data_IF_773035271228
#
_entry.id   IF_773035271228
#
_cell.length_a   1.000
_cell.length_b   1.000
_cell.length_c   1.000
_cell.angle_alpha   90.00
_cell.angle_beta   90.00
_cell.angle_gamma   90.00
#
_symmetry.space_group_name_H-M   'P 1'
#
loop_
_entity.id
_entity.type
_entity.pdbx_description
1 polymer ?
#
# COMPACT_ATOMS: atom_id res chain seq x y z
N UNK A 1 -0.12 -16.90 -9.22
CA UNK A 1 1.96 -16.93 -8.73
C UNK A 1 1.66 -16.79 -7.37
N UNK A 2 2.66 -17.59 -6.84
CA UNK A 2 2.70 -17.79 -5.51
C UNK A 2 4.04 -16.22 -4.93
N UNK A 3 3.15 -15.81 -4.03
CA UNK A 3 3.84 -14.58 -3.16
C UNK A 3 5.63 -14.74 -3.15
N UNK A 4 6.13 -14.20 -3.45
CA UNK A 4 7.47 -13.83 -3.78
C UNK A 4 8.50 -13.73 -2.76
N UNK A 5 7.56 -14.63 -1.58
CA UNK A 5 7.94 -15.11 -0.29
C UNK A 5 8.54 -16.59 0.29
N UNK A 6 9.65 -17.10 0.56
CA UNK A 6 9.90 -18.39 0.46
C UNK A 6 10.12 -18.57 2.15
N UNK A 7 9.84 -19.58 2.36
CA UNK A 7 9.83 -19.96 3.79
C UNK A 7 11.25 -19.98 4.46
N UNK A 8 11.45 -19.26 5.27
CA UNK A 8 12.45 -19.43 5.79
C UNK A 8 13.31 -21.11 6.27
N UNK A 9 12.67 -21.81 6.60
CA UNK A 9 13.21 -23.31 6.77
C UNK A 9 13.38 -23.81 5.24
N UNK A 10 12.56 -23.61 4.26
CA UNK A 10 12.81 -24.30 2.91
C UNK A 10 14.14 -23.38 1.85
N UNK A 11 14.44 -21.58 2.86
CA UNK A 11 15.70 -21.30 2.45
C UNK A 11 16.76 -21.55 2.84
N UNK A 12 16.40 -21.90 4.39
CA UNK A 12 17.70 -22.47 5.10
C UNK A 12 18.45 -24.12 4.82
N UNK A 13 17.09 -24.84 4.30
CA UNK A 13 17.43 -26.31 3.50
C UNK A 13 18.43 -26.30 2.16
N UNK A 14 17.74 -25.10 1.27
CA UNK A 14 18.19 -25.13 -0.16
C UNK A 14 20.02 -24.31 0.36
N UNK A 15 19.71 -23.22 1.50
CA UNK A 15 21.41 -22.73 1.79
C UNK A 15 22.69 -24.16 2.28
N UNK A 16 21.59 -24.89 2.87
CA UNK A 16 22.20 -25.94 3.22
C UNK A 16 23.19 -26.72 2.32
N UNK A 17 22.47 -26.83 1.25
CA UNK A 17 22.99 -27.65 0.39
C UNK A 17 23.84 -27.07 -0.52
N UNK A 18 24.04 -25.91 -0.68
CA UNK A 18 24.63 -24.98 -1.50
C UNK A 18 26.21 -24.63 -0.61
N UNK A 19 25.80 -24.61 0.78
CA UNK A 19 26.83 -24.45 1.49
C UNK A 19 27.92 -25.96 1.32
N UNK A 20 27.18 -27.00 1.64
CA UNK A 20 28.18 -28.71 1.54
C UNK A 20 28.59 -28.43 0.02
N UNK A 21 28.38 -27.92 -1.02
CA UNK A 21 28.89 -28.16 -2.32
C UNK A 21 29.84 -27.03 -2.49
N UNK A 22 29.84 -26.02 -1.85
CA UNK A 22 30.75 -25.19 -1.28
C UNK A 22 32.11 -25.52 -0.58
N UNK A 23 31.91 -26.69 0.43
CA UNK A 23 32.88 -26.95 1.59
C UNK A 23 33.46 -28.20 1.08
N UNK A 24 32.38 -29.19 0.05
CA UNK A 24 33.45 -30.18 -0.46
C UNK A 24 34.07 -29.92 -1.60
N UNK A 25 34.21 -28.53 -2.35
CA UNK A 25 34.64 -28.27 -3.17
C UNK A 25 36.06 -27.76 -2.80
N UNK A 26 36.07 -27.09 -1.39
CA UNK A 26 37.16 -26.89 -0.91
C UNK A 26 38.08 -28.30 -0.42
N UNK A 27 37.31 -28.99 0.19
CA UNK A 27 38.03 -29.99 0.97
C UNK A 27 37.99 -31.62 -0.14
N UNK A 28 37.91 -31.38 -1.33
CA UNK A 28 37.54 -32.57 -2.33
C UNK A 28 37.47 -33.82 -1.72
N UNK A 29 37.72 -35.00 -1.66
CA UNK A 29 37.19 -36.01 -1.05
C UNK A 29 37.46 -36.38 0.56
N UNK A 30 38.02 -35.31 1.16
CA UNK A 30 38.36 -34.92 2.82
C UNK A 30 36.89 -34.77 3.13
N UNK A 31 36.23 -36.09 4.10
CA UNK A 31 35.61 -35.81 5.31
C UNK A 31 36.03 -34.35 6.34
N UNK A 32 37.18 -34.19 6.53
CA UNK A 32 37.25 -33.40 7.62
C UNK A 32 38.04 -32.55 6.82
N UNK A 33 37.94 -31.24 7.39
CA UNK A 33 38.65 -29.27 6.94
C UNK A 33 39.82 -29.42 7.34
N UNK A 34 40.68 -29.70 6.82
CA UNK A 34 42.22 -29.52 6.71
C UNK A 34 42.27 -27.61 7.36
N UNK A 35 43.44 -26.81 7.93
CA UNK A 35 43.64 -25.71 8.26
C UNK A 35 44.05 -24.72 6.79
N UNK A 36 44.40 -25.74 5.60
CA UNK A 36 45.05 -25.69 4.47
C UNK A 36 44.01 -25.34 3.63
N UNK A 37 43.09 -26.02 3.35
CA UNK A 37 41.49 -26.28 3.01
C UNK A 37 40.85 -24.95 3.57
N UNK A 38 40.52 -24.69 4.40
CA UNK A 38 40.18 -23.39 5.32
C UNK A 38 40.28 -22.15 4.92
N UNK A 39 41.40 -22.15 4.19
CA UNK A 39 42.04 -20.68 3.22
C UNK A 39 41.09 -20.92 1.86
N UNK A 40 40.45 -21.45 1.38
CA UNK A 40 40.31 -21.78 0.31
C UNK A 40 38.84 -21.71 0.32
N UNK A 41 37.91 -21.84 1.39
CA UNK A 41 36.45 -21.74 1.82
C UNK A 41 36.38 -20.52 1.42
N UNK A 42 34.41 -20.66 0.82
CA UNK A 42 33.76 -19.40 0.95
C UNK A 42 33.93 -18.61 2.14
N UNK A 43 34.04 -16.45 2.11
CA UNK A 43 34.45 -15.99 3.42
C UNK A 43 33.46 -16.75 4.35
N UNK A 44 32.11 -16.55 3.86
CA UNK A 44 31.28 -17.02 5.25
C UNK A 44 31.11 -18.58 5.51
N UNK A 45 31.66 -19.21 5.10
CA UNK A 45 32.18 -20.62 5.48
C UNK A 45 33.70 -20.52 6.44
N UNK A 46 34.19 -19.34 5.80
CA UNK A 46 35.83 -19.53 6.62
C UNK A 46 35.11 -18.98 8.03
N UNK A 47 34.23 -17.68 7.98
CA UNK A 47 34.12 -17.37 9.63
C UNK A 47 32.71 -18.46 10.64
N UNK A 48 32.37 -19.65 10.14
CA UNK A 48 31.68 -20.51 10.48
C UNK A 48 32.70 -21.90 11.00
N UNK A 49 33.87 -21.71 10.31
CA UNK A 49 35.11 -22.72 10.38
C UNK A 49 35.93 -22.30 11.67
N UNK A 50 36.35 -21.04 12.02
CA UNK A 50 36.57 -19.75 12.54
C UNK A 50 36.03 -20.20 13.92
N UNK A 51 34.61 -20.05 14.14
CA UNK A 51 33.85 -20.08 15.13
C UNK A 51 33.82 -21.42 15.23
N UNK A 52 33.66 -22.49 14.95
CA UNK A 52 33.32 -23.79 15.33
C UNK A 52 34.76 -24.28 15.90
N UNK A 53 35.83 -24.09 15.40
CA UNK A 53 37.28 -24.05 16.12
C UNK A 53 37.25 -23.54 17.33
N UNK A 54 36.98 -22.77 17.57
CA UNK A 54 37.45 -21.36 18.93
C UNK A 54 36.21 -22.07 20.08
N UNK A 55 35.10 -22.55 19.65
CA UNK A 55 34.14 -23.17 20.72
C UNK A 55 34.53 -24.76 21.18
N UNK A 56 35.10 -25.58 20.04
CA UNK A 56 35.89 -26.92 20.32
C UNK A 56 37.23 -26.90 20.55
N UNK A 57 37.69 -26.14 21.21
CA UNK A 57 38.66 -25.94 21.32
C UNK A 57 40.44 -25.95 20.78
N UNK A 58 41.76 -26.46 21.34
CA UNK A 58 42.63 -27.08 20.71
C UNK A 58 42.54 -28.38 19.91
N UNK A 59 42.86 -28.78 18.77
CA UNK A 59 42.69 -29.75 18.09
C UNK A 59 41.13 -30.60 17.28
N UNK A 60 40.39 -29.64 17.59
CA UNK A 60 38.70 -29.47 17.15
C UNK A 60 39.15 -29.86 15.12
N UNK A 61 38.71 -30.94 15.20
CA UNK A 61 38.61 -31.27 13.94
C UNK A 61 37.06 -30.47 13.44
N UNK A 62 37.15 -29.97 12.50
CA UNK A 62 35.51 -29.59 11.48
C UNK A 62 35.22 -30.71 10.49
N UNK A 63 34.57 -31.27 10.62
CA UNK A 63 33.46 -32.12 9.45
C UNK A 63 33.22 -30.77 8.34
N UNK A 64 32.86 -32.07 7.44
CA UNK A 64 31.63 -30.78 6.63
C UNK A 64 30.49 -30.11 7.06
N UNK A 65 29.80 -31.67 7.48
CA UNK A 65 28.31 -31.62 8.37
C UNK A 65 28.46 -30.32 9.30
N UNK A 66 29.63 -30.52 10.34
CA UNK A 66 29.57 -29.48 11.26
C UNK A 66 29.97 -28.52 11.28
N UNK A 67 30.13 -27.91 9.95
CA UNK A 67 30.83 -26.85 9.22
C UNK A 67 29.30 -26.00 8.99
N UNK A 68 28.59 -27.17 8.32
CA UNK A 68 27.56 -26.93 7.16
C UNK A 68 26.50 -26.12 8.33
N UNK A 69 26.26 -27.40 9.18
CA UNK A 69 25.01 -26.68 10.57
C UNK A 69 25.78 -25.51 11.20
N UNK A 70 27.01 -25.48 11.66
CA UNK A 70 27.00 -23.98 12.13
C UNK A 70 26.82 -22.73 11.24
N UNK A 71 27.47 -22.68 9.91
CA UNK A 71 26.78 -21.62 9.41
C UNK A 71 25.59 -21.47 8.51
N UNK A 72 24.69 -22.40 8.50
CA UNK A 72 23.05 -22.10 8.49
C UNK A 72 22.44 -21.74 9.73
N UNK A 73 23.49 -21.95 11.02
CA UNK A 73 22.95 -21.18 12.40
C UNK A 73 23.14 -19.49 12.34
N UNK A 74 24.52 -19.78 11.69
CA UNK A 74 25.08 -18.57 11.85
C UNK A 74 23.94 -17.66 10.78
N UNK A 75 23.56 -18.04 9.50
CA UNK A 75 22.31 -17.65 8.83
C UNK A 75 21.35 -17.41 8.94
N UNK A 76 20.66 -18.23 10.09
CA UNK A 76 19.96 -17.86 10.31
C UNK A 76 19.51 -16.79 11.69
N UNK A 77 20.51 -16.78 12.17
CA UNK A 77 20.82 -15.50 13.12
C UNK A 77 21.14 -14.31 12.52
N UNK A 78 21.40 -13.93 11.34
CA UNK A 78 21.55 -12.97 9.96
C UNK A 78 20.24 -12.44 9.59
N UNK A 79 19.61 -13.42 9.36
CA UNK A 79 17.90 -13.56 8.49
C UNK A 79 17.31 -12.65 10.11
N UNK A 80 17.47 -13.30 11.39
CA UNK A 80 16.53 -12.86 12.26
C UNK A 80 16.70 -11.06 12.50
N UNK A 81 18.20 -10.78 12.14
CA UNK A 81 18.67 -9.79 12.58
C UNK A 81 17.72 -8.77 11.58
N UNK A 82 17.60 -8.64 10.21
CA UNK A 82 16.90 -8.20 8.87
C UNK A 82 15.64 -8.47 9.16
N UNK A 83 15.05 -9.16 9.89
CA UNK A 83 13.41 -9.71 9.51
C UNK A 83 13.16 -10.52 11.56
N UNK A 84 12.75 -9.50 12.19
CA UNK A 84 12.74 -9.84 13.47
C UNK A 84 11.63 -10.42 13.69
N UNK A 85 11.15 -11.38 14.79
CA UNK A 85 10.08 -12.11 14.91
C UNK A 85 9.10 -11.04 15.84
N UNK A 86 9.51 -9.64 16.39
CA UNK A 86 8.58 -9.00 17.16
C UNK A 86 8.19 -7.60 15.94
N UNK A 87 8.58 -7.55 14.48
CA UNK A 87 8.86 -6.53 13.77
C UNK A 87 7.12 -6.88 12.81
N UNK A 88 6.69 -5.79 12.23
CA UNK A 88 5.11 -6.39 11.63
C UNK A 88 5.53 -7.00 10.85
N UNK A 89 6.52 -7.63 10.38
CA UNK A 89 6.27 -8.58 9.22
C UNK A 89 6.38 -10.52 9.65
N UNK A 90 6.41 -11.18 9.34
CA UNK A 90 6.39 -12.85 9.41
C UNK A 90 7.59 -13.24 9.60
N UNK A 91 8.54 -13.21 10.21
CA UNK A 91 9.85 -14.24 10.44
C UNK A 91 9.61 -15.89 9.97
N UNK A 92 8.35 -15.75 9.64
CA UNK A 92 8.63 -17.26 9.04
C UNK A 92 9.08 -17.45 7.38
N UNK A 93 9.30 -16.11 6.69
CA UNK A 93 9.15 -16.17 5.86
C UNK A 93 10.33 -15.35 5.23
N UNK A 94 11.01 -15.53 4.07
CA UNK A 94 12.51 -14.45 4.09
C UNK A 94 11.66 -13.90 2.50
N UNK A 95 12.05 -12.30 2.23
CA UNK A 95 11.08 -12.05 0.69
C UNK A 95 12.46 -11.00 0.34
N UNK A 96 12.70 -10.56 -0.65
CA UNK A 96 13.68 -10.18 -1.41
C UNK A 96 14.69 -8.72 -0.47
N UNK A 97 13.52 -7.86 0.01
CA UNK A 97 14.03 -6.73 0.51
C UNK A 97 14.88 -7.02 1.62
N UNK A 98 14.69 -8.28 2.73
CA UNK A 98 15.29 -8.72 3.97
C UNK A 98 16.80 -9.32 3.53
N UNK A 99 17.14 -9.53 2.33
CA UNK A 99 18.52 -10.16 1.21
C UNK A 99 18.44 -8.68 1.13
N UNK A 100 18.23 -8.14 0.49
CA UNK A 100 18.73 -6.40 -0.10
C UNK A 100 19.23 -5.55 1.47
N UNK A 101 18.37 -5.86 2.75
CA UNK A 101 19.50 -5.22 4.02
C UNK A 101 20.51 -5.92 4.14
N UNK A 102 20.40 -7.44 4.20
CA UNK A 102 21.53 -7.94 4.70
C UNK A 102 22.50 -8.13 4.14
N UNK A 103 22.37 -7.67 2.63
CA UNK A 103 23.33 -7.13 1.88
C UNK A 103 24.44 -6.02 2.52
N UNK A 104 23.63 -5.28 3.11
CA UNK A 104 24.74 -4.08 3.93
C UNK A 104 25.22 -4.09 5.39
N UNK A 105 24.77 -5.96 5.89
CA UNK A 105 25.39 -6.31 7.38
C UNK A 105 26.77 -6.94 6.60
N UNK A 106 26.15 -7.98 5.81
CA UNK A 106 26.86 -9.33 5.65
C UNK A 106 26.77 -9.22 3.94
N UNK A 107 27.54 -9.05 3.23
CA UNK A 107 27.28 -9.32 1.56
C UNK A 107 27.61 -10.89 1.33
N UNK A 108 28.47 -11.31 2.04
CA UNK A 108 28.89 -12.79 2.03
C UNK A 108 27.53 -13.60 1.68
N UNK A 109 27.23 -13.68 3.24
CA UNK A 109 25.43 -14.07 3.88
C UNK A 109 24.74 -13.91 2.61
N UNK A 110 24.82 -12.32 2.27
CA UNK A 110 23.56 -11.96 1.59
C UNK A 110 23.45 -12.60 0.16
N UNK A 111 24.40 -13.13 -0.79
CA UNK A 111 25.07 -13.54 -1.98
C UNK A 111 24.49 -14.95 -1.38
N UNK A 112 25.20 -15.54 -0.75
CA UNK A 112 24.60 -17.03 -0.50
C UNK A 112 22.86 -17.76 -0.18
N UNK A 113 22.51 -16.25 0.32
CA UNK A 113 20.85 -16.59 0.77
C UNK A 113 20.20 -15.88 -0.95
N UNK A 114 20.50 -15.47 -1.61
CA UNK A 114 19.92 -15.26 -2.88
C UNK A 114 19.96 -16.26 -3.69
N UNK A 115 20.71 -16.84 -3.49
CA UNK A 115 21.51 -18.45 -4.10
C UNK A 115 20.34 -19.01 -3.87
N UNK A 116 20.24 -19.37 -2.38
CA UNK A 116 18.96 -20.61 -1.68
C UNK A 116 17.55 -20.18 -2.33
N UNK A 117 17.48 -18.58 -2.19
CA UNK A 117 15.61 -18.65 -2.19
C UNK A 117 15.49 -18.84 -3.69
N UNK A 118 16.44 -18.47 -4.71
CA UNK A 118 16.18 -18.90 -6.15
C UNK A 118 15.89 -19.96 -6.56
N UNK A 119 16.93 -21.23 -5.84
CA UNK A 119 16.76 -22.32 -5.73
C UNK A 119 15.55 -23.01 -5.37
N UNK A 120 15.15 -22.38 -4.52
CA UNK A 120 13.71 -22.51 -3.78
C UNK A 120 12.54 -22.30 -4.87
N UNK A 121 12.76 -20.90 -4.99
CA UNK A 121 11.38 -20.63 -6.34
C UNK A 121 11.24 -21.54 -7.50
N UNK A 122 12.60 -21.83 -8.02
CA UNK A 122 12.94 -22.52 -9.53
C UNK A 122 12.24 -23.72 -8.77
N UNK A 123 12.49 -24.46 -7.84
CA UNK A 123 11.94 -25.67 -7.49
C UNK A 123 10.33 -25.51 -7.19
N UNK A 124 9.52 -24.50 -6.53
CA UNK A 124 8.59 -24.19 -6.72
C UNK A 124 7.82 -24.12 -8.02
N UNK A 125 8.27 -23.58 -9.17
CA UNK A 125 8.00 -22.86 -10.51
C UNK A 125 7.53 -24.18 -11.15
N UNK A 126 9.02 -25.15 -10.85
CA UNK A 126 9.09 -26.56 -11.56
C UNK A 126 8.14 -27.62 -10.87
N UNK A 127 7.63 -27.42 -9.44
CA UNK A 127 6.55 -28.07 -9.07
C UNK A 127 4.63 -27.43 -9.53
N UNK A 128 4.84 -26.14 -10.05
CA UNK A 128 3.38 -25.43 -10.67
C UNK A 128 2.85 -26.03 -11.58
N UNK A 129 1.69 -26.62 -11.97
CA UNK A 129 1.22 -27.15 -13.34
C UNK A 129 1.98 -26.27 -14.36
N UNK A 130 1.95 -26.42 -15.33
CA UNK A 130 2.10 -25.74 -16.73
C UNK A 130 1.50 -25.02 -17.36
N UNK A 131 -0.31 -25.45 -16.70
CA UNK A 131 -1.24 -24.25 -16.82
C UNK A 131 -1.59 -23.64 -15.81
N UNK A 132 -1.53 -22.48 -14.94
CA UNK A 132 -1.88 -21.90 -13.90
C UNK A 132 -3.80 -22.41 -14.26
N UNK A 133 -4.38 -23.07 -12.78
CA UNK A 133 -5.51 -22.96 -12.73
C UNK A 133 -6.48 -21.62 -13.06
N UNK A 134 -7.47 -21.75 -13.78
CA UNK A 134 -8.04 -20.24 -13.94
C UNK A 134 -8.00 -19.86 -12.53
N UNK A 135 -7.82 -18.66 -12.15
CA UNK A 135 -8.79 -18.20 -10.84
C UNK A 135 -10.30 -18.70 -10.60
N UNK A 136 -9.86 -19.17 -9.26
CA UNK A 136 -11.48 -19.93 -8.71
C UNK A 136 -12.51 -18.51 -8.54
N UNK A 137 -11.77 -17.27 -8.21
CA UNK A 137 -12.70 -16.06 -7.70
C UNK A 137 -11.91 -14.77 -8.39
N UNK A 138 -12.55 -13.72 -8.05
CA UNK A 138 -11.80 -12.76 -8.79
C UNK A 138 -11.07 -12.22 -7.43
N UNK A 139 -11.08 -12.43 -6.48
CA UNK A 139 -10.05 -12.12 -5.14
C UNK A 139 -8.96 -12.98 -5.45
N UNK A 140 -8.97 -14.24 -5.80
CA UNK A 140 -7.93 -15.60 -5.89
C UNK A 140 -7.21 -14.92 -7.54
N UNK A 141 -7.75 -13.86 -8.28
CA UNK A 141 -6.75 -13.24 -9.34
C UNK A 141 -6.18 -12.61 -8.97
N UNK A 142 -6.60 -11.29 -7.84
CA UNK A 142 -5.70 -10.07 -7.44
C UNK A 142 -4.85 -10.81 -6.60
N UNK A 143 -5.17 -11.34 -5.45
CA UNK A 143 -4.25 -11.69 -4.96
C UNK A 143 -2.77 -12.46 -5.29
N UNK A 144 -3.67 -13.24 -6.42
CA UNK A 144 -2.30 -14.32 -7.09
C UNK A 144 -2.04 -13.20 -7.99
N UNK A 145 -1.95 -12.57 -8.82
CA UNK A 145 -1.68 -11.42 -9.37
C UNK A 145 -0.18 -10.73 -9.53
N UNK A 146 0.95 -10.41 -9.58
CA UNK A 146 1.67 -9.54 -9.67
C UNK A 146 1.72 -8.40 -10.50
N UNK A 147 1.05 -7.27 -9.94
CA UNK A 147 0.94 -6.17 -10.84
C UNK A 147 2.16 -5.20 -10.86
N UNK A 148 3.59 -5.45 -10.37
CA UNK A 148 4.80 -5.40 -10.57
C UNK A 148 5.37 -4.79 -11.95
N UNK A 149 5.73 -4.36 -12.46
CA UNK A 149 6.22 -3.59 -14.02
C UNK A 149 5.16 -3.24 -15.13
N UNK A 150 4.21 -2.24 -14.29
CA UNK A 150 2.74 -2.00 -14.69
C UNK A 150 2.10 -3.07 -15.74
N UNK A 151 2.52 -4.67 -15.15
CA UNK A 151 1.70 -5.35 -16.05
C UNK A 151 0.08 -5.16 -16.33
N UNK A 152 -0.64 -4.51 -15.51
CA UNK A 152 -1.84 -4.09 -16.23
C UNK A 152 -1.85 -2.73 -17.72
N UNK A 153 -0.70 -2.11 -17.55
CA UNK A 153 -0.86 -1.30 -18.47
C UNK A 153 0.19 -1.90 -20.04
N UNK A 154 1.06 -2.81 -19.39
CA UNK A 154 1.60 -3.48 -20.67
C UNK A 154 0.88 -4.57 -21.41
N UNK A 155 -0.29 -5.60 -20.46
CA UNK A 155 -0.84 -6.48 -20.79
C UNK A 155 -2.19 -6.65 -20.10
N UNK A 156 -2.91 -6.99 -20.77
CA UNK A 156 -4.76 -6.82 -21.04
C UNK A 156 -5.13 -8.33 -19.35
N UNK A 157 -5.98 -7.99 -18.69
CA UNK A 157 -6.50 -9.20 -18.24
C UNK A 157 -6.36 -10.56 -18.97
N UNK A 158 -6.05 -11.44 -18.17
CA UNK A 158 -6.32 -12.81 -18.94
C UNK A 158 -7.48 -13.13 -20.20
N UNK A 159 -6.99 -13.26 -21.19
CA UNK A 159 -7.89 -13.13 -22.14
C UNK A 159 -8.78 -12.10 -23.09
N UNK A 160 -8.52 -10.77 -21.89
CA UNK A 160 -9.29 -9.21 -22.29
C UNK A 160 -8.32 -8.44 -22.73
N UNK A 161 -9.16 -7.73 -23.32
CA UNK A 161 -8.49 -6.38 -24.00
C UNK A 161 -8.38 -4.85 -23.47
N UNK A 162 -7.77 -4.28 -23.61
CA UNK A 162 -6.92 -2.93 -23.00
C UNK A 162 -8.25 -2.25 -24.13
N UNK A 163 -9.21 -1.31 -23.61
CA UNK A 163 -10.13 -0.70 -23.96
C UNK A 163 -9.45 1.15 -23.93
N UNK A 164 -9.78 1.83 -24.96
CA UNK A 164 -9.15 3.33 -25.19
C UNK A 164 -10.77 3.98 -24.76
N UNK A 165 -10.76 4.32 -23.54
CA UNK A 165 -12.00 4.94 -23.18
C UNK A 165 -11.60 6.61 -22.35
N UNK A 166 -10.72 7.16 -23.73
CA UNK A 166 -10.50 8.41 -23.38
C UNK A 166 -11.87 9.21 -24.02
N UNK A 167 -11.87 10.96 -23.55
CA UNK A 167 -12.83 11.79 -24.68
C UNK A 167 -13.18 11.58 -25.83
N UNK A 168 -13.50 11.42 -26.46
CA UNK A 168 -13.61 10.75 -28.07
C UNK A 168 -13.58 9.97 -28.80
N UNK A 169 -12.67 8.68 -28.04
CA UNK A 169 -12.59 7.63 -28.74
C UNK A 169 -13.68 6.73 -28.92
N UNK A 170 -13.74 6.10 -29.73
CA UNK A 170 -14.90 4.79 -29.95
C UNK A 170 -15.05 4.26 -29.01
N UNK A 171 -13.72 3.93 -28.24
CA UNK A 171 -13.57 2.65 -27.43
C UNK A 171 -14.81 2.34 -26.01
N UNK A 172 -14.85 3.96 -26.08
CA UNK A 172 -16.00 4.77 -24.93
C UNK A 172 -17.52 4.57 -25.48
N UNK A 173 -17.83 4.35 -26.44
CA UNK A 173 -19.30 4.18 -26.25
C UNK A 173 -19.86 3.21 -25.85
N UNK A 174 -20.64 2.71 -25.66
CA UNK A 174 -21.28 1.59 -24.86
C UNK A 174 -20.59 0.61 -23.46
N UNK A 175 -20.07 1.98 -22.80
CA UNK A 175 -19.33 1.58 -21.71
C UNK A 175 -20.27 2.06 -20.49
N UNK A 176 -20.61 1.37 -19.27
CA UNK A 176 -21.58 1.39 -18.02
C UNK A 176 -20.63 2.77 -17.67
N UNK A 177 -21.91 3.81 -17.10
CA UNK A 177 -21.89 5.66 -16.94
C UNK A 177 -20.38 5.16 -15.28
N UNK A 178 -21.11 4.54 -14.68
CA UNK A 178 -20.04 4.37 -13.58
C UNK A 178 -18.42 3.94 -13.71
N UNK A 179 -18.50 2.98 -14.80
CA UNK A 179 -16.81 2.81 -15.08
C UNK A 179 -16.30 3.84 -15.92
N UNK A 180 -17.11 4.88 -16.68
CA UNK A 180 -16.71 5.90 -17.43
C UNK A 180 -16.34 6.74 -16.13
N UNK A 181 -17.08 7.03 -15.68
CA UNK A 181 -16.76 7.82 -14.71
C UNK A 181 -15.64 7.84 -13.36
N UNK A 182 -15.52 7.02 -13.17
CA UNK A 182 -14.38 5.83 -12.58
C UNK A 182 -12.76 6.23 -13.54
N UNK A 183 -12.76 5.69 -15.35
CA UNK A 183 -12.23 5.88 -15.62
C UNK A 183 -11.69 7.40 -16.02
N UNK A 184 -12.55 8.12 -16.19
CA UNK A 184 -12.12 10.03 -16.56
C UNK A 184 -11.74 10.07 -14.72
N UNK A 185 -12.02 9.56 -14.21
CA UNK A 185 -11.65 10.05 -12.46
C UNK A 185 -9.93 10.13 -12.13
N UNK A 186 -9.37 8.70 -12.82
CA UNK A 186 -8.62 8.06 -12.51
C UNK A 186 -6.93 8.83 -13.85
N UNK A 187 -7.85 9.09 -15.42
CA UNK A 187 -6.92 9.50 -16.27
C UNK A 187 -6.57 10.86 -15.54
N UNK A 188 -7.05 12.07 -15.17
CA UNK A 188 -6.85 13.34 -14.82
C UNK A 188 -5.17 13.26 -14.24
N UNK A 189 -4.81 11.51 -13.60
CA UNK A 189 -3.40 11.58 -13.47
C UNK A 189 -2.18 11.53 -14.39
N UNK A 190 -2.79 10.95 -15.54
CA UNK A 190 -1.91 11.00 -17.18
C UNK A 190 -1.93 12.29 -17.14
N UNK A 191 -2.97 12.89 -17.29
CA UNK A 191 -3.38 14.41 -17.64
C UNK A 191 -2.37 15.30 -17.06
N UNK A 192 -1.82 14.94 -15.72
CA UNK A 192 -1.14 15.77 -14.91
C UNK A 192 0.56 15.34 -14.89
N UNK A 193 0.61 14.24 -15.48
CA UNK A 193 1.71 13.33 -15.27
C UNK A 193 2.58 13.09 -13.91
N UNK A 194 1.43 12.28 -13.41
CA UNK A 194 2.34 11.96 -12.02
C UNK A 194 0.95 10.25 -11.96
N UNK A 195 1.20 9.83 -12.84
CA UNK A 195 0.67 8.62 -12.79
C UNK A 195 -0.10 7.86 -14.18
N UNK A 196 -0.57 6.84 -14.17
CA UNK A 196 -0.97 5.81 -15.94
C UNK A 196 -2.26 5.45 -15.06
N UNK A 197 -3.30 5.77 -15.94
CA UNK A 197 -4.24 4.89 -16.01
C UNK A 197 -4.71 4.18 -17.21
N UNK A 198 -5.63 2.87 -16.95
CA UNK A 198 -6.17 2.00 -18.15
C UNK A 198 -7.55 1.38 -17.74
N UNK A 199 -7.80 1.29 -18.68
CA UNK A 199 -9.36 0.41 -18.64
C UNK A 199 -8.97 -0.67 -19.78
N UNK A 200 -9.80 -1.62 -18.96
CA UNK A 200 -9.60 -3.70 -19.48
C UNK A 200 -10.93 -3.84 -19.37
N UNK A 201 -11.19 -4.62 -20.52
CA UNK A 201 -12.34 -5.35 -20.17
C UNK A 201 -11.82 -7.12 -20.34
N UNK A 202 -12.68 -7.98 -19.51
CA UNK A 202 -12.19 -9.53 -19.82
C UNK A 202 -12.86 -10.56 -19.08
N UNK A 203 -12.84 -11.56 -18.92
CA UNK A 203 -13.83 -12.37 -17.94
C UNK A 203 -12.43 -13.12 -16.89
N UNK A 204 -12.77 -13.10 -15.61
CA UNK A 204 -12.45 -13.42 -14.73
C UNK A 204 -13.09 -14.59 -13.95
N UNK A 205 -13.03 -15.81 -13.40
CA UNK A 205 -13.19 -16.58 -12.67
C UNK A 205 -15.18 -17.05 -13.43
N UNK A 206 -15.01 -16.54 -14.63
CA UNK A 206 -16.11 -16.76 -15.24
C UNK A 206 -17.04 -15.61 -15.81
N UNK A 207 -16.86 -14.35 -14.57
CA UNK A 207 -17.71 -13.12 -15.05
C UNK A 207 -16.67 -12.22 -15.69
N UNK A 208 -17.56 -11.56 -16.58
CA UNK A 208 -17.30 -10.67 -17.37
C UNK A 208 -17.22 -9.26 -16.67
N UNK A 209 -15.92 -8.78 -17.08
CA UNK A 209 -15.72 -7.49 -15.79
C UNK A 209 -15.08 -6.24 -16.63
N UNK A 210 -15.08 -5.24 -16.08
CA UNK A 210 -14.33 -4.13 -16.24
C UNK A 210 -13.51 -3.76 -15.18
N UNK A 211 -11.90 -3.73 -15.90
CA UNK A 211 -11.00 -3.18 -14.71
C UNK A 211 -10.21 -2.28 -14.91
N UNK A 212 -10.03 -1.52 -13.62
CA UNK A 212 -9.43 -0.06 -14.03
C UNK A 212 -8.48 -0.25 -13.08
N UNK A 213 -7.32 -0.20 -13.76
CA UNK A 213 -5.83 -0.18 -12.66
C UNK A 213 -5.31 1.53 -13.23
N UNK A 214 -4.62 1.59 -12.17
CA UNK A 214 -3.86 2.79 -11.77
C UNK A 214 -2.87 3.23 -11.41
N UNK A 215 -1.97 3.80 -11.78
CA UNK A 215 -0.48 3.95 -10.95
C UNK A 215 -0.31 5.10 -10.74
N UNK A 216 0.66 5.71 -9.76
CA UNK A 216 1.14 6.95 -9.90
C UNK A 216 2.71 6.84 -9.73
N UNK A 217 3.58 7.78 -9.81
CA UNK A 217 5.02 7.74 -9.92
C UNK A 217 5.30 7.00 -8.74
N UNK A 218 4.74 7.06 -7.55
CA UNK A 218 4.71 7.16 -6.16
C UNK A 218 5.35 5.76 -5.84
N UNK A 219 4.93 4.69 -6.41
CA UNK A 219 4.73 3.06 -6.44
C UNK A 219 3.12 3.16 -5.56
N UNK A 220 2.33 3.72 -5.37
CA UNK A 220 0.95 3.86 -5.21
C UNK A 220 0.16 3.30 -6.31
N UNK A 221 -0.96 2.53 -6.25
CA UNK A 221 -1.54 1.82 -7.32
C UNK A 221 -3.07 1.34 -6.85
N UNK A 222 -4.02 1.45 -7.94
CA UNK A 222 -5.06 1.02 -7.68
C UNK A 222 -5.79 0.24 -8.68
N UNK A 223 -6.82 -0.98 -8.08
CA UNK A 223 -7.48 -1.64 -9.21
C UNK A 223 -9.32 -1.13 -8.84
N UNK A 224 -9.74 -1.04 -9.52
CA UNK A 224 -11.31 -1.06 -9.46
C UNK A 224 -12.64 -2.25 -10.41
N UNK A 225 -12.87 -2.89 -9.67
CA UNK A 225 -13.28 -3.98 -10.72
C UNK A 225 -14.78 -3.47 -10.35
N UNK A 226 -15.41 -3.83 -11.60
CA UNK A 226 -16.66 -3.64 -12.29
C UNK A 226 -17.32 -4.60 -12.78
N UNK A 227 -18.81 -5.09 -13.09
CA UNK A 227 -19.22 -6.26 -13.84
C UNK A 227 -19.58 -5.44 -15.04
N UNK A 228 -20.53 -6.48 -15.63
CA UNK A 228 -20.66 -5.80 -17.06
C UNK A 228 -21.53 -4.34 -17.01
N UNK A 229 -22.53 -4.66 -15.95
CA UNK A 229 -23.39 -3.44 -16.15
C UNK A 229 -22.85 -2.18 -15.85
N UNK A 230 -21.96 -2.52 -14.74
CA UNK A 230 -20.82 -0.99 -13.88
C UNK A 230 -21.39 -1.32 -12.60
N UNK A 231 -21.70 -2.01 -12.08
CA UNK A 231 -21.91 -2.36 -10.82
C UNK A 231 -20.26 -2.55 -9.93
N UNK A 232 -19.76 -1.91 -9.13
CA UNK A 232 -18.69 -2.27 -8.76
C UNK A 232 -18.41 -3.68 -7.82
N UNK A 233 -17.89 -4.58 -8.26
CA UNK A 233 -17.69 -5.48 -7.56
C UNK A 233 -16.66 -5.09 -6.55
N UNK A 234 -15.48 -5.37 -6.73
CA UNK A 234 -14.15 -4.90 -5.43
C UNK A 234 -13.33 -3.91 -6.18
N UNK A 235 -13.20 -2.93 -4.89
CA UNK A 235 -11.87 -1.97 -4.83
C UNK A 235 -10.50 -2.39 -4.31
N UNK A 236 -9.54 -2.66 -4.85
CA UNK A 236 -7.86 -2.89 -4.14
C UNK A 236 -7.20 -1.89 -4.31
N UNK A 237 -6.09 -1.58 -3.17
CA UNK A 237 -5.26 -0.91 -2.81
C UNK A 237 -3.93 -1.59 -3.36
N UNK A 238 -3.49 -0.60 -4.06
CA UNK A 238 -2.07 -1.70 -4.66
C UNK A 238 -0.87 -1.03 -4.00
N UNK A 239 0.55 -1.18 -3.42
CA UNK A 239 1.89 -0.51 -3.36
C UNK A 239 3.13 -1.40 -3.80
N UNK A 240 3.59 -0.47 -4.58
CA UNK A 240 4.89 -1.46 -5.21
C UNK A 240 4.13 -2.54 -6.16
N UNK A 241 3.23 -2.69 -7.09
CA UNK A 241 2.54 -4.07 -7.89
C UNK A 241 1.98 -5.02 -6.84
N UNK A 242 1.93 -4.77 -5.44
CA UNK A 242 1.59 -5.84 -4.92
C UNK A 242 0.08 -5.31 -3.89
N UNK A 243 -0.86 -5.89 -3.66
CA UNK A 243 -2.28 -6.08 -2.82
C UNK A 243 -1.78 -5.57 -1.99
N UNK A 244 -2.12 -4.10 -1.10
CA UNK A 244 -2.37 -3.44 0.56
C UNK A 244 -3.38 -4.09 0.97
N UNK A 245 -4.34 -3.63 0.28
CA UNK A 245 -5.35 -3.61 1.02
C UNK A 245 -7.11 -4.03 0.12
N UNK A 246 -7.62 -4.47 0.58
CA UNK A 246 -9.18 -4.83 -0.31
C UNK A 246 -9.96 -4.01 0.27
N UNK A 247 -10.56 -3.00 -0.63
CA UNK A 247 -11.60 -2.08 0.15
C UNK A 247 -13.01 -1.94 -0.64
N UNK A 248 -13.70 -1.92 -0.08
CA UNK A 248 -15.29 -1.71 -0.88
C UNK A 248 -15.92 -0.99 -1.11
N UNK A 249 -14.50 0.76 -1.42
CA UNK A 249 -15.01 1.85 -1.77
C UNK A 249 -14.14 1.64 -2.99
N UNK A 250 -15.07 2.73 -4.48
CA UNK A 250 -14.01 3.11 -5.14
C UNK A 250 -12.52 4.21 -4.78
N UNK A 251 -11.51 3.52 -5.32
CA UNK A 251 -10.11 4.27 -4.97
C UNK A 251 -10.27 5.32 -5.30
N UNK A 252 -11.24 6.52 -6.18
CA UNK A 252 -11.17 7.79 -6.24
C UNK A 252 -11.75 8.66 -5.35
N UNK A 253 -11.78 8.44 -3.97
CA UNK A 253 -11.60 9.00 -2.68
C UNK A 253 -10.30 9.13 -2.41
N UNK A 254 -9.32 8.58 -2.49
CA UNK A 254 -8.01 8.54 -2.49
C UNK A 254 -7.49 9.45 -3.10
N UNK A 255 -7.51 8.99 -4.41
CA UNK A 255 -6.72 9.90 -5.41
C UNK A 255 -6.82 11.26 -5.38
N UNK A 256 -7.88 11.94 -5.14
CA UNK A 256 -9.07 13.15 -4.65
C UNK A 256 -7.57 13.76 -3.44
N UNK A 257 -7.28 12.93 -2.33
CA UNK A 257 -6.22 13.00 -1.28
C UNK A 257 -5.36 13.47 -2.39
N UNK A 258 -4.52 12.71 -3.08
CA UNK A 258 -3.19 12.93 -3.33
C UNK A 258 -3.60 14.44 -4.35
N UNK A 259 -4.52 14.64 -4.95
CA UNK A 259 -5.05 16.17 -6.05
C UNK A 259 -4.84 16.99 -5.11
N UNK A 260 -5.64 16.77 -3.86
CA UNK A 260 -5.79 17.82 -2.70
C UNK A 260 -4.33 18.19 -1.91
N UNK A 261 -3.40 17.01 -2.37
CA UNK A 261 -2.24 17.41 -1.65
C UNK A 261 -0.67 18.25 -2.34
N UNK A 262 -0.81 17.69 -3.75
CA UNK A 262 0.20 18.54 -4.96
C UNK A 262 -0.62 19.52 -5.40
N UNK A 263 -1.65 20.57 -4.64
CA UNK A 263 -2.16 21.67 -4.84
C UNK A 263 -1.46 22.91 -4.28
N UNK A 264 -0.52 22.54 -3.38
CA UNK A 264 -0.28 23.42 -2.65
C UNK A 264 -1.41 24.54 -1.97
N UNK A 265 -2.23 24.03 -0.95
CA UNK A 265 -2.82 24.97 -0.10
C UNK A 265 -2.19 25.49 0.64
N UNK A 266 -3.39 26.93 1.07
CA UNK A 266 -2.92 27.34 2.19
C UNK A 266 -2.60 27.05 3.74
N UNK A 267 -1.80 27.32 4.57
CA UNK A 267 -2.18 27.03 6.10
C UNK A 267 -2.44 28.26 6.86
N UNK A 268 -3.31 28.25 7.59
CA UNK A 268 -3.61 29.48 8.25
C UNK A 268 -4.03 29.10 9.72
N UNK A 269 -3.95 30.27 10.45
CA UNK A 269 -4.84 30.25 12.21
C UNK A 269 -5.62 30.37 12.13
N UNK A 270 -6.72 29.62 12.58
CA UNK A 270 -7.97 29.46 13.05
C UNK A 270 -8.41 30.03 14.32
N UNK A 271 -9.21 31.09 14.21
CA UNK A 271 -9.98 32.09 15.57
C UNK A 271 -11.11 31.54 16.15
N UNK A 272 -11.29 31.69 17.17
CA UNK A 272 -12.43 31.37 18.07
C UNK A 272 -13.61 32.33 17.86
N UNK A 273 -12.58 33.53 18.57
CA UNK A 273 -14.14 34.88 18.22
C UNK A 273 -14.30 35.52 17.40
N UNK A 274 -16.11 35.91 17.11
CA UNK A 274 -16.48 36.13 15.98
C UNK A 274 -16.38 37.13 15.46
N UNK A 275 -16.06 38.47 15.87
CA UNK A 275 -15.20 39.47 15.66
C UNK A 275 -13.70 39.01 14.40
N UNK A 276 -13.26 37.81 15.08
CA UNK A 276 -11.39 37.44 13.96
C UNK A 276 -11.78 36.96 13.53
N UNK A 277 -13.32 35.57 13.56
CA UNK A 277 -13.41 35.03 12.40
C UNK A 277 -13.93 35.64 11.35
N UNK A 278 -14.55 36.70 11.73
CA UNK A 278 -15.26 37.32 10.59
C UNK A 278 -13.97 38.30 9.52
N UNK A 279 -12.99 38.93 10.43
CA UNK A 279 -12.22 39.19 10.12
C UNK A 279 -11.23 38.58 9.22
N UNK A 280 -11.14 37.37 9.40
CA UNK A 280 -10.24 35.80 8.68
C UNK A 280 -11.02 35.26 7.57
N UNK A 281 -11.84 35.50 7.73
CA UNK A 281 -13.31 34.66 6.27
C UNK A 281 -13.87 33.84 6.58
N UNK A 282 -13.53 33.56 8.10
CA UNK A 282 -13.78 32.26 8.59
C UNK A 282 -15.48 32.45 8.72
N UNK A 283 -16.19 30.98 8.40
CA UNK A 283 -17.25 31.12 9.09
C UNK A 283 -17.69 31.20 10.28
N UNK A 284 -19.15 31.50 10.59
CA UNK A 284 -19.45 32.00 12.07
C UNK A 284 -19.30 30.71 12.83
N UNK A 285 -19.22 30.74 14.00
CA UNK A 285 -19.33 29.59 14.74
C UNK A 285 -20.68 28.57 15.16
N UNK A 286 -21.61 29.49 14.67
CA UNK A 286 -23.20 28.86 14.41
C UNK A 286 -23.34 28.31 12.81
N UNK A 287 -22.54 28.48 12.03
CA UNK A 287 -22.60 28.14 10.58
C UNK A 287 -22.94 26.57 10.67
N UNK A 288 -24.05 26.41 9.94
CA UNK A 288 -24.46 24.65 10.06
C UNK A 288 -24.46 24.48 8.66
N UNK A 289 -23.41 24.91 7.96
CA UNK A 289 -23.61 24.58 6.41
C UNK A 289 -25.06 24.24 5.99
N UNK A 290 -25.02 23.65 4.22
CA UNK A 290 -25.95 22.87 3.47
C UNK A 290 -26.45 21.77 4.30
N UNK A 291 -25.89 20.98 5.24
CA UNK A 291 -25.63 19.68 5.83
C UNK A 291 -24.86 19.81 7.01
N UNK A 292 -25.04 19.08 7.98
CA UNK A 292 -24.29 19.52 9.06
C UNK A 292 -24.33 18.04 9.63
N UNK A 293 -22.91 16.82 9.88
CA UNK A 293 -22.33 15.52 10.14
C UNK A 293 -22.56 15.77 11.44
N UNK A 294 -23.48 15.21 12.06
CA UNK A 294 -23.26 15.22 14.12
C UNK A 294 -23.92 13.96 13.98
N UNK A 295 -23.63 12.87 13.26
CA UNK A 295 -23.88 11.31 13.64
C UNK A 295 -22.97 10.91 12.65
N UNK A 296 -22.78 9.54 12.79
CA UNK A 296 -22.15 8.81 11.84
C UNK A 296 -20.61 8.11 12.91
N UNK A 297 -20.15 7.27 11.71
CA UNK A 297 -18.83 6.54 11.98
C UNK A 297 -17.60 6.96 10.92
N UNK A 298 -16.85 7.21 11.76
CA UNK A 298 -15.44 7.51 10.67
C UNK A 298 -14.76 6.15 10.82
N UNK A 299 -14.49 5.02 9.65
CA UNK A 299 -13.49 4.09 9.65
C UNK A 299 -12.19 4.41 8.82
N UNK A 300 -11.71 3.03 9.63
CA UNK A 300 -10.46 3.80 9.34
C UNK A 300 -9.49 1.82 9.52
N UNK A 301 -8.31 2.20 8.69
CA UNK A 301 -7.49 0.77 8.64
C UNK A 301 -5.80 1.21 8.18
N UNK A 302 -5.13 0.47 9.47
CA UNK A 302 -3.56 1.24 8.99
C UNK A 302 -3.26 2.59 9.34
N UNK A 303 -4.16 3.12 9.85
CA UNK A 303 -4.16 4.38 10.87
C UNK A 303 -4.63 5.59 9.53
N UNK A 304 -5.08 5.00 8.66
CA UNK A 304 -5.45 5.69 7.91
C UNK A 304 -7.59 5.70 7.55
N UNK A 305 -7.88 6.98 7.14
CA UNK A 305 -9.23 7.17 7.38
C UNK A 305 -9.63 6.34 5.72
N UNK A 306 -10.78 5.78 5.62
CA UNK A 306 -11.78 5.05 4.89
C UNK A 306 -12.77 5.17 4.24
N UNK A 307 -13.81 5.76 5.12
CA UNK A 307 -14.84 6.32 4.64
C UNK A 307 -16.10 6.70 6.04
N UNK A 308 -16.82 7.45 5.59
CA UNK A 308 -18.00 8.20 6.52
C UNK A 308 -19.11 7.03 6.26
N UNK A 309 -19.35 7.11 7.33
CA UNK A 309 -20.57 6.15 7.86
C UNK A 309 -21.79 7.64 8.60
N UNK A 310 -22.92 7.41 7.68
CA UNK A 310 -23.27 8.69 8.62
C UNK A 310 -25.16 8.35 8.36
N UNK A 311 -25.90 8.86 9.22
CA UNK A 311 -27.52 8.95 9.38
C UNK A 311 -27.76 10.09 8.59
N UNK A 312 -27.30 11.11 8.66
CA UNK A 312 -27.54 12.39 8.00
C UNK A 312 -27.61 12.35 6.48
N UNK A 313 -28.57 12.54 5.47
CA UNK A 313 -29.07 12.62 4.43
C UNK A 313 -27.79 13.67 3.69
N UNK A 314 -27.09 13.17 2.47
CA UNK A 314 -25.98 14.08 1.80
C UNK A 314 -26.60 13.32 0.64
N UNK A 315 -26.19 15.06 -0.38
CA UNK A 315 -25.99 14.75 -1.72
C UNK A 315 -24.82 14.29 -1.91
N UNK A 316 -24.69 13.36 -3.39
CA UNK A 316 -23.32 13.05 -3.20
C UNK A 316 -21.82 13.88 -3.67
N UNK A 317 -22.07 15.29 -3.90
CA UNK A 317 -21.61 16.57 -3.35
C UNK A 317 -21.03 16.94 -2.47
N UNK A 318 -22.04 16.71 -1.95
CA UNK A 318 -21.77 16.96 0.12
C UNK A 318 -21.26 15.69 0.76
N UNK A 319 -21.30 14.53 0.40
CA UNK A 319 -20.52 13.75 0.99
C UNK A 319 -19.51 13.76 0.08
N UNK A 320 -18.48 13.94 -1.05
CA UNK A 320 -17.69 14.09 -1.37
C UNK A 320 -16.70 14.77 -0.62
N UNK A 321 -17.43 16.19 -0.46
CA UNK A 321 -17.06 17.31 0.21
C UNK A 321 -16.74 17.19 2.08
N UNK A 322 -17.57 16.23 2.64
CA UNK A 322 -17.24 15.65 3.97
C UNK A 322 -15.73 15.06 3.83
N UNK A 323 -15.65 13.65 3.18
CA UNK A 323 -14.93 12.67 2.73
C UNK A 323 -13.48 13.71 2.77
N UNK A 324 -13.67 14.25 2.01
CA UNK A 324 -12.50 15.20 1.36
C UNK A 324 -12.10 15.93 2.66
N UNK A 325 -13.00 16.58 3.72
CA UNK A 325 -12.88 17.10 4.87
C UNK A 325 -11.77 16.00 5.84
N UNK A 326 -12.50 14.86 6.12
CA UNK A 326 -12.01 14.15 7.12
C UNK A 326 -10.64 13.56 6.95
N UNK A 327 -10.23 13.50 5.04
CA UNK A 327 -9.05 12.83 4.70
C UNK A 327 -7.86 14.26 5.08
N UNK A 328 -8.26 15.20 5.32
CA UNK A 328 -7.03 16.07 5.94
C UNK A 328 -7.15 16.13 7.43
N UNK A 329 -8.03 16.05 8.20
CA UNK A 329 -8.28 16.15 9.71
C UNK A 329 -7.94 15.02 10.15
N UNK A 330 -8.07 13.81 9.58
CA UNK A 330 -7.19 12.69 9.69
C UNK A 330 -5.64 12.43 10.15
N UNK A 331 -5.17 13.05 9.34
CA UNK A 331 -3.51 12.93 9.46
C UNK A 331 -3.32 13.75 10.58
N UNK A 332 -3.82 14.67 10.40
CA UNK A 332 -3.71 16.37 11.26
C UNK A 332 -3.88 15.92 12.98
N UNK A 333 -5.23 15.55 13.15
CA UNK A 333 -5.72 15.43 14.57
C UNK A 333 -6.59 13.78 14.75
N UNK A 334 -7.76 13.06 13.76
CA UNK A 334 -8.10 12.09 14.33
C UNK A 334 -7.01 10.86 14.60
N UNK A 335 -6.49 10.71 13.94
CA UNK A 335 -5.24 9.75 13.60
C UNK A 335 -4.75 9.06 14.97
N UNK A 336 -4.47 10.18 16.16
CA UNK A 336 -4.14 9.97 16.92
C UNK A 336 -5.13 9.72 18.42
N UNK A 337 -6.38 9.72 17.95
CA UNK A 337 -7.96 9.44 18.95
C UNK A 337 -7.90 7.92 18.55
N UNK A 338 -7.20 7.04 17.76
CA UNK A 338 -7.68 5.96 17.68
C UNK A 338 -6.83 4.70 18.80
N UNK A 339 -7.23 4.05 18.91
CA UNK A 339 -6.13 2.64 19.60
C UNK A 339 -6.66 1.36 19.11
N UNK A 340 -7.31 0.93 18.02
CA UNK A 340 -7.25 0.06 17.86
C UNK A 340 -8.13 0.32 16.41
N UNK A 341 -8.72 -1.01 15.97
CA UNK A 341 -9.59 -0.65 14.42
C UNK A 341 -11.29 -0.30 14.60
N UNK A 342 -11.25 0.00 15.90
CA UNK A 342 -12.76 0.55 15.93
C UNK A 342 -13.40 1.99 15.44
N UNK A 343 -14.37 1.95 14.60
CA UNK A 343 -14.50 3.15 14.02
C UNK A 343 -14.46 4.11 15.13
N UNK A 344 -14.26 5.48 14.72
CA UNK A 344 -14.78 6.90 15.40
C UNK A 344 -16.22 7.23 15.54
N UNK A 345 -16.63 7.54 16.29
CA UNK A 345 -18.06 7.64 16.63
C UNK A 345 -18.21 9.43 16.77
N UNK A 346 -19.25 9.88 15.77
CA UNK A 346 -18.98 11.24 15.79
C UNK A 346 -20.22 11.57 16.68
N UNK A 347 -20.15 12.93 16.70
CA UNK A 347 -21.10 14.11 17.58
C UNK A 347 -20.17 14.78 18.46
N UNK A 348 -21.40 15.59 19.17
CA UNK A 348 -20.86 16.85 20.10
C UNK A 348 -20.43 16.27 21.23
N UNK A 349 -21.04 15.35 21.76
CA UNK A 349 -20.01 14.43 23.09
C UNK A 349 -19.48 13.70 22.27
N UNK A 350 -19.01 13.13 21.91
CA UNK A 350 -18.08 12.41 21.21
C UNK A 350 -16.78 12.97 20.69
N UNK A 351 -16.45 12.80 19.20
CA UNK A 351 -15.18 13.45 18.81
C UNK A 351 -15.30 14.88 17.90
N UNK A 352 -16.47 15.29 17.36
CA UNK A 352 -16.78 16.26 17.25
C UNK A 352 -18.15 16.16 15.88
N UNK A 353 -18.69 17.04 15.49
CA UNK A 353 -19.36 17.96 14.01
C UNK A 353 -18.26 18.10 12.82
N UNK A 354 -19.22 17.79 11.82
CA UNK A 354 -18.48 18.61 10.32
C UNK A 354 -19.52 19.19 9.76
N UNK A 355 -20.08 20.50 9.52
CA UNK A 355 -20.64 21.47 9.45
C UNK A 355 -20.08 21.54 7.15
N UNK A 356 -21.24 21.04 6.59
CA UNK A 356 -20.77 21.10 4.98
C UNK A 356 -21.43 22.29 4.28
N UNK A 357 -20.95 22.76 3.33
CA UNK A 357 -22.05 23.59 2.32
C UNK A 357 -21.46 24.35 1.58
N UNK A 358 -22.04 25.57 1.13
CA UNK A 358 -21.26 26.64 0.16
C UNK A 358 -20.88 28.28 1.47
N UNK A 359 -20.07 28.32 0.94
CA UNK A 359 -19.61 29.91 1.88
C UNK A 359 -18.72 30.88 1.23
N UNK A 360 -19.67 31.83 1.15
CA UNK A 360 -18.65 33.40 0.55
C UNK A 360 -17.60 33.74 1.48
N UNK A 361 -16.94 33.49 1.24
CA UNK A 361 -15.28 34.11 2.01
C UNK A 361 -15.70 35.51 2.02
N UNK A 362 -15.87 36.36 3.25
CA UNK A 362 -15.71 37.46 2.82
C UNK A 362 -14.10 38.99 2.67
N UNK A 363 -13.13 38.15 2.76
CA UNK A 363 -11.94 38.62 2.89
C UNK A 363 -11.58 38.82 1.10
N UNK A 364 -12.24 38.18 0.44
CA UNK A 364 -12.36 38.27 -1.04
C UNK A 364 -13.16 38.13 -2.00
N UNK A 365 -14.53 37.69 -1.27
CA UNK A 365 -15.73 37.75 -1.96
C UNK A 365 -15.79 36.41 -2.67
N UNK A 366 -15.34 35.68 -2.55
CA UNK A 366 -15.10 34.34 -3.61
C UNK A 366 -16.16 32.80 -2.61
N UNK A 367 -17.12 32.46 -3.09
CA UNK A 367 -18.02 31.54 -2.74
C UNK A 367 -16.91 30.02 -2.61
N UNK A 368 -16.53 29.20 -1.76
CA UNK A 368 -16.15 28.43 -1.59
C UNK A 368 -17.07 27.28 -0.95
N UNK A 369 -17.15 25.50 -1.72
CA UNK A 369 -17.06 24.61 -0.97
C UNK A 369 -16.72 24.34 0.03
N UNK A 370 -16.90 24.56 1.27
CA UNK A 370 -16.62 24.92 2.68
C UNK A 370 -16.91 23.45 3.98
N UNK A 371 -15.69 23.25 4.45
CA UNK A 371 -15.83 21.73 5.82
C UNK A 371 -15.29 22.81 7.10
N UNK A 372 -16.54 22.71 7.97
CA UNK A 372 -15.85 23.58 9.53
C UNK A 372 -16.47 22.56 10.24
N UNK A 373 -15.14 21.86 10.58
CA UNK A 373 -15.05 20.72 11.76
C UNK A 373 -15.16 21.18 13.27
N UNK A 374 -15.84 21.12 14.03
CA UNK A 374 -15.78 21.43 15.68
C UNK A 374 -15.45 20.36 16.11
N UNK A 375 -14.31 20.14 16.58
CA UNK A 375 -14.03 19.15 17.65
C UNK A 375 -14.31 19.88 18.99
N UNK A 376 -14.38 18.50 20.23
CA UNK A 376 -15.21 18.34 21.27
C UNK A 376 -13.80 19.56 22.35
N UNK A 377 -12.52 19.42 21.91
CA UNK A 377 -11.26 19.94 22.35
C UNK A 377 -10.63 20.86 22.30
N UNK A 378 -9.76 20.59 21.29
CA UNK A 378 -9.18 21.95 21.23
C UNK A 378 -8.20 21.82 19.21
N UNK A 379 -9.24 20.76 18.45
CA UNK A 379 -9.11 20.40 17.16
C UNK A 379 -9.37 20.92 16.07
N UNK A 380 -10.15 22.12 16.25
CA UNK A 380 -11.22 22.98 15.14
C UNK A 380 -10.39 22.83 13.80
N UNK A 381 -11.25 22.73 12.77
CA UNK A 381 -10.64 23.20 11.34
C UNK A 381 -11.86 24.34 10.47
N UNK A 382 -11.29 24.59 9.71
CA UNK A 382 -12.03 25.29 8.39
C UNK A 382 -11.38 25.14 6.99
N UNK A 383 -11.86 24.12 6.29
CA UNK A 383 -11.08 23.29 5.22
C UNK A 383 -12.01 24.64 3.83
N UNK A 384 -11.70 25.26 3.07
CA UNK A 384 -11.86 25.51 1.82
C UNK A 384 -11.99 25.11 0.50
N UNK A 385 -12.28 24.58 -0.32
CA UNK A 385 -12.56 23.91 -1.66
C UNK A 385 -12.91 24.57 -2.83
N UNK A 386 -11.90 24.97 -3.58
CA UNK A 386 -12.68 24.80 -5.25
C UNK A 386 -13.35 23.60 -5.90
N UNK A 387 -14.19 23.86 -6.87
CA UNK A 387 -14.80 22.61 -6.99
C UNK A 387 -13.89 22.80 -8.98
N UNK A 388 -13.34 22.03 -9.89
CA UNK A 388 -13.19 21.95 -11.01
C UNK A 388 -13.98 20.49 -11.84
N UNK A 389 -13.17 20.71 -13.07
CA UNK A 389 -13.47 19.18 -13.81
C UNK A 389 -13.39 18.16 -13.25
N UNK A 390 -11.46 18.35 -12.38
CA UNK A 390 -11.15 17.35 -11.33
C UNK A 390 -11.15 17.78 -10.43
N UNK A 391 -12.67 17.96 -10.19
CA UNK A 391 -13.06 17.30 -8.83
C UNK A 391 -12.65 18.65 -7.50
N UNK A 392 -12.72 18.65 -6.12
CA UNK A 392 -12.46 18.86 -4.88
C UNK A 392 -11.14 19.07 -5.16
N UNK A 393 -10.52 20.64 -4.89
CA UNK A 393 -9.27 21.09 -4.61
C UNK A 393 -9.17 21.78 -3.52
N UNK A 394 -8.32 21.66 -2.35
CA UNK A 394 -8.07 22.64 -1.33
C UNK A 394 -7.27 23.39 -1.75
N UNK A 395 -8.24 25.15 -0.84
CA UNK A 395 -7.50 25.98 -1.66
C UNK A 395 -6.55 26.53 0.18
N UNK A 396 -7.80 26.59 0.79
CA UNK A 396 -7.19 26.53 2.20
C UNK A 396 -7.32 25.71 3.78
N UNK A 397 -6.51 25.82 4.44
CA UNK A 397 -6.93 25.29 5.86
C UNK A 397 -6.60 26.57 6.98
N UNK A 398 -7.76 26.14 8.05
CA UNK A 398 -7.47 27.16 9.09
C UNK A 398 -7.81 26.25 10.26
N UNK A 399 -6.58 26.16 11.22
CA UNK A 399 -6.97 25.57 12.58
C UNK A 399 -7.05 26.46 14.09
N UNK A 400 -8.11 25.81 14.19
CA UNK A 400 -8.55 26.92 15.77
C UNK A 400 -8.14 25.76 16.68
N UNK A 401 -7.74 25.93 17.61
CA UNK A 401 -6.89 25.51 18.97
C UNK A 401 -7.84 26.01 20.14
#
# INVERSE_FOLDING_TARGET
>A
MSSNLVRTEDAAAALAAILRELAQAASGDNQQISQAEAEALHPFLRLADARVRIYGGAGTRVSVDNLVEAAVAMARTGWEAVNPVDGSRDSRYLAQLELWALRRHDPHLAELSWQAYRRVQEAQQASEPETPAEPASLRDWVEGTDFNEYALHQQSLPGGVRVDARRGQPGREGLPEAVVAAFDFYHRLEERDIGGASLHRGNLGGQDVWAIYTTTDGDEAWLELYDADGGLLEGARLYAGRLFAWDHFPGRSRVSDMFLTLAGYTWAEGYSEPDERARFGQPPSRWTGDANVDAGWLHHQDRRFLHLETTVALTDDLRALAEAAFERIWPIHLRHTVWNADPIELGFRRQGTLAVGDWTRSTDGLTYQTASWRDIDDGSFVLYFTRDEWGLRLVSAQFDN
#
